data_IF_641789289981
#
_entry.id   IF_641789289981
#
_cell.length_a   1.000
_cell.length_b   1.000
_cell.length_c   1.000
_cell.angle_alpha   90.00
_cell.angle_beta   90.00
_cell.angle_gamma   90.00
#
_symmetry.space_group_name_H-M   'P 1'
#
loop_
_entity.id
_entity.type
_entity.pdbx_description
1 polymer ?
#
# COMPACT_ATOMS: atom_id res chain seq x y z
N UNK A 1 1.17 4.48 -3.97
CA UNK A 1 0.27 5.91 -4.23
C UNK A 1 0.20 6.50 -2.96
N UNK A 2 0.53 8.04 -2.66
CA UNK A 2 0.44 8.39 -1.20
C UNK A 2 -0.82 9.02 -0.19
N UNK A 3 -0.97 8.22 0.55
CA UNK A 3 -2.32 8.69 1.73
C UNK A 3 -1.99 9.67 2.72
N UNK A 4 -2.79 10.91 3.17
CA UNK A 4 -2.02 11.80 3.95
C UNK A 4 -3.34 12.06 4.57
N UNK A 5 -2.55 12.24 5.98
CA UNK A 5 -4.41 12.61 7.39
C UNK A 5 -5.20 11.35 7.85
N UNK A 6 -4.78 9.85 7.05
CA UNK A 6 -5.82 9.00 6.70
C UNK A 6 -5.36 8.59 8.53
N UNK A 7 -6.69 7.87 8.99
CA UNK A 7 -6.90 7.27 10.19
C UNK A 7 -6.50 5.90 10.15
N UNK A 8 -7.33 5.28 9.63
CA UNK A 8 -7.59 3.81 9.11
C UNK A 8 -7.94 3.55 7.03
N UNK A 9 -7.19 2.27 6.80
CA UNK A 9 -7.33 2.04 5.38
C UNK A 9 -8.04 0.72 5.59
N UNK A 10 -9.08 0.31 4.88
CA UNK A 10 -9.98 -0.56 4.17
C UNK A 10 -9.00 -1.39 3.31
N UNK A 11 -9.09 -2.45 3.21
CA UNK A 11 -8.79 -3.26 1.85
C UNK A 11 -9.82 -3.97 1.63
N UNK A 12 -9.36 -4.96 0.56
CA UNK A 12 -10.74 -5.44 -0.61
C UNK A 12 -10.91 -6.48 0.58
N UNK A 13 -10.33 -7.05 1.31
CA UNK A 13 -11.07 -8.26 2.08
C UNK A 13 -11.81 -7.70 3.56
N UNK A 14 -11.94 -6.46 3.48
CA UNK A 14 -12.55 -5.34 4.57
C UNK A 14 -11.86 -5.55 5.64
N UNK A 15 -10.79 -5.36 5.50
CA UNK A 15 -9.55 -5.96 6.71
C UNK A 15 -9.19 -4.24 7.25
N UNK A 16 -8.99 -3.84 8.34
CA UNK A 16 -9.21 -2.42 8.59
C UNK A 16 -7.78 -2.14 8.84
N UNK A 17 -6.96 -1.42 8.55
CA UNK A 17 -5.82 -1.48 8.91
C UNK A 17 -5.47 0.27 9.55
N UNK A 18 -5.37 0.64 10.93
CA UNK A 18 -4.60 1.73 11.91
C UNK A 18 -3.27 2.32 11.24
N UNK A 19 -3.54 3.50 11.02
CA UNK A 19 -2.48 4.28 10.67
C UNK A 19 -2.38 5.24 11.58
N UNK A 20 -0.77 5.35 11.95
CA UNK A 20 -0.29 6.15 12.98
C UNK A 20 0.29 7.41 12.36
N UNK A 21 0.89 7.38 11.26
CA UNK A 21 1.54 7.99 10.74
C UNK A 21 1.06 9.08 9.65
N UNK A 22 1.45 10.21 9.57
CA UNK A 22 0.62 11.52 8.88
C UNK A 22 0.80 11.22 7.49
N UNK A 23 1.49 10.56 7.01
CA UNK A 23 1.69 9.90 5.28
C UNK A 23 1.99 8.60 5.53
N UNK A 24 1.08 7.80 4.28
CA UNK A 24 0.98 6.55 4.78
C UNK A 24 1.40 5.82 2.88
N UNK A 25 2.30 5.29 2.30
CA UNK A 25 2.17 4.55 1.34
C UNK A 25 1.51 3.31 0.59
N UNK A 26 0.77 3.56 0.31
CA UNK A 26 -0.82 2.30 -0.58
C UNK A 26 0.33 1.54 -1.76
N UNK A 27 -0.01 0.32 -1.33
CA UNK A 27 0.78 -0.57 -2.94
C UNK A 27 -0.25 -0.52 -3.89
N UNK A 28 0.10 -0.41 -5.27
CA UNK A 28 -0.85 -0.69 -6.70
C UNK A 28 -0.13 -1.59 -7.32
N UNK A 29 0.62 -2.03 -6.89
CA UNK A 29 1.28 -3.21 -7.89
C UNK A 29 1.40 -4.82 -7.56
N UNK A 30 0.38 -4.49 -6.18
CA UNK A 30 -0.11 -5.84 -5.74
C UNK A 30 1.57 -7.44 -5.63
N UNK A 31 2.48 -6.68 -5.34
CA UNK A 31 3.47 -7.17 -5.25
C UNK A 31 4.52 -7.02 -3.76
N UNK A 32 3.72 -6.22 -3.12
CA UNK A 32 4.07 -5.95 -1.79
C UNK A 32 4.18 -7.04 -0.72
N UNK A 33 5.46 -7.26 0.30
CA UNK A 33 5.15 -8.04 1.29
C UNK A 33 4.40 -7.45 2.47
N UNK A 34 3.85 -6.60 2.39
CA UNK A 34 3.70 -5.64 3.48
C UNK A 34 1.93 -4.97 3.04
N UNK A 35 1.15 -6.03 1.87
CA UNK A 35 -0.15 -5.45 1.80
C UNK A 35 -1.05 -5.00 3.06
N UNK A 36 -1.49 -3.96 3.24
CA UNK A 36 -2.07 -2.75 2.01
C UNK A 36 -0.77 -1.86 1.56
N UNK A 37 0.12 -1.71 2.71
CA UNK A 37 1.71 -0.82 2.51
C UNK A 37 2.28 -1.06 1.17
N UNK A 38 2.99 -0.15 0.66
CA UNK A 38 3.87 0.11 -0.57
C UNK A 38 5.52 -0.35 0.60
N UNK A 39 6.04 -1.26 0.19
CA UNK A 39 7.82 -1.84 0.70
C UNK A 39 8.47 -1.63 -0.37
N UNK A 40 8.58 -0.74 -1.35
CA UNK A 40 9.37 -0.59 -2.45
C UNK A 40 9.88 -1.31 -3.63
N UNK A 41 8.84 -2.58 -3.42
CA UNK A 41 8.80 -3.79 -4.10
C UNK A 41 9.00 -3.44 -5.76
N UNK A 42 8.00 -2.57 -5.78
CA UNK A 42 7.99 -2.00 -7.09
C UNK A 42 8.95 -0.93 -8.35
N UNK A 43 10.04 -1.11 -7.63
CA UNK A 43 11.50 -0.46 -7.73
C UNK A 43 12.25 -1.46 -8.29
N UNK A 44 12.22 -2.35 -8.10
CA UNK A 44 12.83 -3.35 -8.21
C UNK A 44 12.18 -5.17 -9.11
N UNK A 45 11.14 -4.89 -9.08
CA UNK A 45 10.49 -5.66 -10.35
C UNK A 45 10.41 -5.06 -11.70
N UNK A 46 10.26 -5.75 -12.63
CA UNK A 46 9.59 -5.71 -13.80
C UNK A 46 8.28 -5.86 -13.78
N UNK A 47 7.31 -4.28 -13.98
CA UNK A 47 6.24 -4.13 -13.80
C UNK A 47 5.54 -4.91 -15.65
N UNK A 48 5.28 -5.93 -15.47
CA UNK A 48 4.04 -6.92 -16.34
C UNK A 48 3.43 -5.64 -16.66
N UNK A 49 3.63 -5.36 -17.63
CA UNK A 49 2.11 -5.00 -18.49
C UNK A 49 1.54 -5.72 -20.13
N UNK A 50 1.00 -6.41 -19.48
CA UNK A 50 -0.12 -7.39 -20.04
C UNK A 50 -1.38 -6.41 -19.94
#
# INVERSE_FOLDING_TARGET
>A
MLVRGATSIEDEEGTVHVVDRPVVALCRCAKSSRLPWCDGTHKVIRRDRS
#
